data_IF_639702797582
#
_entry.id   IF_639702797582
#
_cell.length_a   1.000
_cell.length_b   1.000
_cell.length_c   1.000
_cell.angle_alpha   90.00
_cell.angle_beta   90.00
_cell.angle_gamma   90.00
#
_symmetry.space_group_name_H-M   'P 1'
#
loop_
_entity.id
_entity.type
_entity.pdbx_description
1 polymer ?
#
# COMPACT_ATOMS: atom_id res chain seq x y z
N UNK A 1 -7.84 2.46 35.67
CA UNK A 1 -8.82 2.15 34.46
C UNK A 1 -8.75 1.79 32.82
N UNK A 2 -8.71 0.54 32.51
CA UNK A 2 -7.44 0.40 31.02
C UNK A 2 -8.49 1.22 30.17
N UNK A 3 -7.85 2.06 29.30
CA UNK A 3 -8.42 3.19 28.35
C UNK A 3 -7.98 2.30 27.25
N UNK A 4 -8.69 1.32 26.43
CA UNK A 4 -8.25 0.78 25.10
C UNK A 4 -9.36 2.05 24.42
N UNK A 5 -8.37 2.45 23.32
CA UNK A 5 -8.78 3.05 22.05
C UNK A 5 -10.07 2.18 21.24
N UNK A 6 -11.10 2.49 21.93
CA UNK A 6 -12.60 2.07 20.37
C UNK A 6 -11.99 2.60 19.56
N UNK A 7 -12.18 2.08 18.37
CA UNK A 7 -12.34 2.10 16.87
C UNK A 7 -14.08 2.63 16.61
N UNK A 8 -13.95 3.55 16.23
CA UNK A 8 -15.58 3.88 16.01
C UNK A 8 -15.94 3.20 14.89
N UNK A 9 -16.92 2.23 14.60
CA UNK A 9 -17.45 2.00 13.56
C UNK A 9 -19.32 2.33 13.00
N UNK A 10 -18.74 3.21 11.89
CA UNK A 10 -20.51 3.69 10.84
C UNK A 10 -20.94 2.87 10.39
N UNK A 11 -21.81 1.99 10.73
CA UNK A 11 -22.72 0.83 10.06
C UNK A 11 -22.95 1.53 8.56
N UNK A 12 -23.44 2.64 8.48
CA UNK A 12 -23.62 3.22 7.59
C UNK A 12 -22.89 3.11 6.26
N UNK A 13 -21.37 3.24 7.04
CA UNK A 13 -20.57 3.40 5.47
C UNK A 13 -20.49 2.14 5.04
N UNK A 14 -20.59 1.07 5.60
CA UNK A 14 -20.74 -0.72 5.40
C UNK A 14 -22.24 -0.73 3.76
N UNK A 15 -22.83 0.30 3.82
CA UNK A 15 -23.64 -0.14 3.24
C UNK A 15 -23.48 0.82 1.91
N UNK A 16 -22.39 1.52 1.72
CA UNK A 16 -21.90 2.03 0.50
C UNK A 16 -20.90 1.37 -0.08
N UNK A 17 -20.96 1.82 -1.07
CA UNK A 17 -19.67 0.92 -2.29
C UNK A 17 -18.58 1.43 -2.52
N UNK A 18 -17.43 0.98 -1.55
CA UNK A 18 -15.87 1.03 -1.36
C UNK A 18 -14.73 0.89 -2.58
N UNK A 19 -14.11 1.60 -3.14
CA UNK A 19 -13.21 1.39 -3.71
C UNK A 19 -11.56 1.78 -3.57
N UNK A 20 -10.20 1.08 -2.29
CA UNK A 20 -9.22 1.24 -1.92
C UNK A 20 -8.20 1.38 -3.60
N UNK A 21 -7.49 2.73 -3.29
CA UNK A 21 -6.59 2.23 -4.65
C UNK A 21 -4.93 2.60 -4.00
N UNK A 22 -4.25 1.41 -3.78
CA UNK A 22 -3.04 1.76 -3.82
C UNK A 22 -1.77 2.01 -4.84
N UNK A 23 -0.68 2.64 -4.67
CA UNK A 23 0.05 3.24 -5.46
C UNK A 23 1.54 3.70 -4.94
N UNK A 24 2.25 4.00 -5.30
CA UNK A 24 3.68 4.72 -5.08
C UNK A 24 3.57 5.69 -5.46
N UNK A 25 3.81 6.94 -4.37
CA UNK A 25 4.44 7.74 -3.68
C UNK A 25 4.94 8.80 -5.30
N UNK A 26 4.81 9.92 -5.69
CA UNK A 26 4.89 10.64 -7.08
C UNK A 26 4.79 9.51 -8.46
N UNK A 27 4.97 8.60 -8.10
CA UNK A 27 5.07 7.71 -9.68
C UNK A 27 3.91 7.78 -10.08
N UNK A 28 3.02 7.24 -8.86
CA UNK A 28 1.09 6.37 -9.26
C UNK A 28 0.11 7.98 -8.95
N UNK A 29 0.65 8.93 -8.60
CA UNK A 29 -0.14 9.95 -8.17
C UNK A 29 -0.82 10.63 -9.33
N UNK A 30 -0.81 11.07 -10.11
CA UNK A 30 -1.30 11.18 -10.98
C UNK A 30 -2.14 10.30 -11.45
N UNK A 31 -1.99 9.23 -11.76
CA UNK A 31 -2.65 7.63 -12.33
C UNK A 31 -3.71 7.67 -11.34
N UNK A 32 -3.07 7.59 -9.62
CA UNK A 32 -4.86 7.42 -9.28
C UNK A 32 -5.36 8.12 -8.83
N UNK A 33 -5.17 9.65 -9.17
CA UNK A 33 -5.81 10.54 -8.99
C UNK A 33 -7.19 10.63 -10.44
N UNK A 34 -6.90 10.55 -11.28
CA UNK A 34 -7.25 10.20 -12.77
C UNK A 34 -8.33 9.01 -12.73
N UNK A 35 -7.92 8.08 -12.40
CA UNK A 35 -8.63 6.84 -11.75
C UNK A 35 -9.99 7.09 -10.55
N UNK A 36 -9.95 7.46 -9.52
CA UNK A 36 -10.59 8.35 -8.24
C UNK A 36 -11.33 9.27 -9.13
N UNK A 37 -11.16 10.16 -9.83
CA UNK A 37 -12.10 10.85 -10.21
C UNK A 37 -12.65 10.49 -11.36
N UNK A 38 -12.18 9.61 -12.67
CA UNK A 38 -13.15 9.06 -13.39
C UNK A 38 -14.08 8.14 -12.63
N UNK A 39 -14.19 7.38 -11.67
CA UNK A 39 -14.67 6.66 -10.81
C UNK A 39 -15.75 7.13 -10.42
N UNK A 40 -15.35 8.29 -9.56
CA UNK A 40 -16.75 9.04 -9.04
C UNK A 40 -17.33 9.89 -10.11
N UNK A 41 -17.20 10.28 -11.66
CA UNK A 41 -18.07 10.47 -12.24
C UNK A 41 -18.62 9.87 -12.88
N UNK A 42 -18.18 8.49 -12.96
CA UNK A 42 -19.02 7.60 -13.43
C UNK A 42 -20.28 7.36 -12.10
N UNK A 43 -20.11 7.30 -11.10
CA UNK A 43 -21.45 7.18 -9.81
C UNK A 43 -22.33 8.47 -10.46
N UNK A 44 -21.75 10.15 -10.62
CA UNK A 44 -22.34 11.23 -10.56
C UNK A 44 -23.36 11.20 -12.43
N UNK A 45 -22.73 10.18 -12.95
CA UNK A 45 -23.37 10.21 -14.47
C UNK A 45 -24.53 9.18 -14.11
N UNK A 46 -24.78 8.28 -13.09
CA UNK A 46 -26.12 7.62 -12.39
C UNK A 46 -26.65 7.95 -11.68
N UNK A 47 -26.39 9.46 -11.52
CA UNK A 47 -27.25 9.93 -10.47
C UNK A 47 -27.71 9.73 -8.97
N UNK A 48 -25.89 8.86 -8.37
CA UNK A 48 -25.44 8.77 -7.24
C UNK A 48 -24.21 9.17 -6.80
N UNK A 49 -24.49 9.88 -5.53
CA UNK A 49 -23.57 10.61 -5.04
C UNK A 49 -21.73 10.17 -4.61
N UNK A 50 -21.16 10.37 -5.31
CA UNK A 50 -19.47 10.36 -5.24
C UNK A 50 -18.94 11.24 -4.64
N UNK A 51 -18.32 10.22 -3.74
CA UNK A 51 -16.90 11.25 -3.42
C UNK A 51 -15.22 10.36 -3.41
N UNK A 52 -14.24 11.37 -3.54
CA UNK A 52 -13.12 11.06 -3.63
C UNK A 52 -12.38 11.54 -2.94
N UNK A 53 -11.17 11.00 -2.52
CA UNK A 53 -10.09 11.63 -1.84
C UNK A 53 -8.85 11.30 -1.51
N UNK A 54 -7.24 11.47 -1.50
CA UNK A 54 -6.06 10.68 -1.22
C UNK A 54 -6.40 11.02 0.08
N UNK A 55 -5.35 9.90 1.19
CA UNK A 55 -5.64 9.90 2.45
C UNK A 55 -4.84 11.04 2.72
N UNK A 56 -4.95 12.07 3.71
CA UNK A 56 -4.37 12.85 4.35
C UNK A 56 -2.80 13.17 4.45
N UNK A 57 -2.79 11.96 5.77
CA UNK A 57 -1.80 11.19 6.14
C UNK A 57 -0.78 10.83 4.85
N UNK A 58 -0.59 10.71 3.80
CA UNK A 58 -0.32 10.19 2.91
C UNK A 58 0.79 11.29 1.86
N UNK A 59 0.09 13.31 2.37
CA UNK A 59 0.40 13.87 1.99
C UNK A 59 1.65 14.68 2.88
N UNK A 60 2.48 15.48 2.23
CA UNK A 60 3.31 15.60 1.26
C UNK A 60 3.48 14.39 0.19
N UNK A 61 3.23 13.88 -1.01
CA UNK A 61 3.88 12.40 -1.35
C UNK A 61 5.78 12.87 -1.15
N UNK A 62 5.50 11.58 -1.11
CA UNK A 62 7.33 11.04 -1.07
C UNK A 62 7.58 9.76 -2.10
N UNK A 63 8.94 10.00 -2.50
CA UNK A 63 9.27 8.77 -3.35
C UNK A 63 9.28 7.49 -2.79
N UNK A 64 8.23 5.94 -3.30
CA UNK A 64 8.44 5.48 -3.20
C UNK A 64 7.41 4.84 -1.84
N UNK A 65 6.64 5.62 -1.35
CA UNK A 65 5.65 5.44 -0.11
C UNK A 65 4.50 4.78 -0.36
N UNK A 66 3.84 3.92 -0.14
CA UNK A 66 2.58 3.45 -0.76
C UNK A 66 1.44 5.01 -0.37
N UNK A 67 0.68 5.10 -1.34
CA UNK A 67 -0.15 5.91 -1.27
C UNK A 67 -2.06 5.22 -1.16
N UNK A 68 -2.64 5.93 -0.47
CA UNK A 68 -4.23 5.82 -0.47
C UNK A 68 -4.94 6.60 -0.98
N UNK A 69 -5.87 6.31 -1.80
CA UNK A 69 -7.09 7.00 -1.94
C UNK A 69 -8.05 6.18 -2.13
N UNK A 70 -9.42 6.68 -1.87
CA UNK A 70 -10.64 6.57 -1.52
C UNK A 70 -11.63 6.89 -2.85
N UNK A 71 -12.65 5.95 -3.22
CA UNK A 71 -13.61 6.87 -3.75
C UNK A 71 -14.68 5.82 -3.43
N UNK A 72 -15.73 6.73 -2.92
CA UNK A 72 -17.25 6.23 -2.13
C UNK A 72 -18.41 6.32 -3.39
N UNK A 73 -19.25 5.46 -3.32
CA UNK A 73 -19.85 5.36 -4.12
C UNK A 73 -21.32 5.11 -3.74
N UNK A 74 -22.49 6.33 -3.30
CA UNK A 74 -23.38 6.46 -2.25
C UNK A 74 -25.00 5.35 -2.64
N UNK A 75 -25.47 5.01 -1.81
CA UNK A 75 -26.39 4.21 -1.33
C UNK A 75 -27.44 5.58 -1.82
N UNK A 76 -29.00 4.90 -2.14
CA UNK A 76 -30.18 5.94 -2.13
C UNK A 76 -30.37 6.10 -0.39
N UNK A 77 -30.46 5.23 0.06
CA UNK A 77 -30.47 5.58 1.46
C UNK A 77 -29.32 5.96 2.38
N UNK A 78 -28.28 6.16 2.15
CA UNK A 78 -27.59 6.37 2.81
C UNK A 78 -26.44 7.80 1.93
N UNK A 79 -26.29 8.69 2.84
CA UNK A 79 -25.85 9.94 2.12
C UNK A 79 -24.21 9.88 1.98
N UNK A 80 -23.15 10.52 1.04
CA UNK A 80 -21.94 10.15 0.88
C UNK A 80 -21.13 11.57 2.11
N UNK A 81 -21.88 12.24 3.13
CA UNK A 81 -20.90 13.32 3.14
C UNK A 81 -20.40 12.56 4.64
N UNK A 82 -19.20 11.93 4.36
CA UNK A 82 -18.78 11.34 5.45
C UNK A 82 -18.08 12.76 6.34
N UNK A 83 -18.34 12.44 7.75
CA UNK A 83 -18.50 13.42 8.75
C UNK A 83 -16.57 14.18 8.85
N UNK A 84 -15.69 13.39 7.93
CA UNK A 84 -14.59 13.54 8.19
C UNK A 84 -14.08 13.27 6.92
N UNK A 85 -12.98 13.20 6.56
CA UNK A 85 -11.62 12.09 5.89
C UNK A 85 -11.65 11.34 6.98
N UNK A 86 -12.34 10.12 7.28
CA UNK A 86 -12.19 9.19 8.78
C UNK A 86 -11.51 7.78 7.47
N UNK A 87 -10.58 7.43 8.93
CA UNK A 87 -10.30 5.94 8.21
C UNK A 87 -11.35 4.80 8.11
N UNK A 88 -11.09 4.38 7.14
CA UNK A 88 -12.54 3.11 6.94
C UNK A 88 -12.19 1.96 7.62
N UNK A 89 -13.34 1.54 9.12
CA UNK A 89 -12.92 0.67 9.67
C UNK A 89 -13.98 -0.36 9.49
N UNK A 90 -13.92 -1.70 9.41
CA UNK A 90 -15.51 -2.14 9.25
C UNK A 90 -15.04 -3.53 7.77
N UNK A 91 -15.71 -3.99 7.38
CA UNK A 91 -16.04 -4.60 6.27
C UNK A 91 -16.50 -3.91 5.27
N UNK A 92 -15.33 -3.01 4.58
CA UNK A 92 -16.11 -1.30 4.00
C UNK A 92 -15.88 -2.00 1.92
N UNK A 93 -14.34 -2.19 1.78
CA UNK A 93 -13.77 -2.05 0.46
C UNK A 93 -13.93 -3.09 -0.24
N UNK A 94 -15.23 -3.18 -1.62
CA UNK A 94 -15.63 -3.55 -2.17
C UNK A 94 -14.33 -4.15 -3.68
N UNK A 95 -13.77 -3.09 -3.91
CA UNK A 95 -12.74 -2.95 -4.97
C UNK A 95 -11.69 -2.86 -4.14
N UNK A 96 -10.36 -3.26 -4.24
CA UNK A 96 -9.16 -2.87 -4.40
C UNK A 96 -8.18 -2.79 -5.25
N UNK A 97 -7.62 -1.55 -5.72
CA UNK A 97 -6.67 -1.40 -7.08
C UNK A 97 -5.27 -1.15 -6.42
N UNK A 98 -4.80 -2.02 -7.12
CA UNK A 98 -2.99 -1.65 -6.79
C UNK A 98 -1.94 -1.47 -8.11
N UNK A 99 -1.77 -0.34 -7.56
CA UNK A 99 -0.83 0.01 -9.46
C UNK A 99 0.28 -0.52 -9.53
N UNK A 100 0.96 -1.17 -8.44
CA UNK A 100 2.01 -1.64 -8.68
C UNK A 100 2.30 -3.01 -7.93
N UNK A 101 2.39 -4.38 -8.61
CA UNK A 101 2.62 -5.79 -7.70
C UNK A 101 3.52 -5.49 -6.45
N UNK A 102 4.48 -4.66 -6.84
CA UNK A 102 5.22 -4.51 -5.86
C UNK A 102 5.10 -4.31 -3.88
N UNK A 103 3.25 -3.77 -4.32
CA UNK A 103 2.80 -3.35 -2.97
C UNK A 103 2.11 -4.44 -2.09
N UNK A 104 2.09 -5.76 -3.39
CA UNK A 104 1.86 -6.89 -2.48
C UNK A 104 2.80 -7.81 -1.30
N UNK A 105 4.06 -7.07 -1.55
CA UNK A 105 5.08 -7.99 -0.93
C UNK A 105 4.85 -7.46 0.78
N UNK A 106 4.72 -5.98 1.17
CA UNK A 106 4.75 -5.31 2.20
C UNK A 106 3.23 -4.57 2.14
N UNK A 107 3.57 -4.20 4.02
CA UNK A 107 2.22 -3.05 4.44
C UNK A 107 2.00 -2.25 3.62
N UNK A 108 0.28 -1.79 3.85
CA UNK A 108 0.15 -0.27 3.37
C UNK A 108 0.74 0.85 4.27
N UNK A 109 0.70 2.17 4.09
CA UNK A 109 1.41 3.37 4.47
C UNK A 109 1.05 3.33 5.68
N UNK A 110 -0.47 2.78 5.80
CA UNK A 110 -1.01 2.16 7.24
C UNK A 110 -0.36 1.30 8.56
N UNK A 111 0.58 0.32 7.99
CA UNK A 111 1.18 -0.63 8.50
C UNK A 111 0.03 -1.81 8.74
N UNK A 112 -0.93 -1.71 8.03
CA UNK A 112 -1.97 -2.64 7.52
C UNK A 112 -1.77 -3.85 6.22
N UNK A 113 -2.91 -4.71 6.65
CA UNK A 113 -2.42 -5.81 5.35
C UNK A 113 -3.61 -4.66 4.40
N UNK A 114 -3.17 -5.29 2.83
CA UNK A 114 -3.99 -4.79 2.07
C UNK A 114 -5.75 -5.34 1.91
N UNK A 115 -6.07 -6.18 2.13
CA UNK A 115 -7.15 -6.91 2.41
C UNK A 115 -7.85 -6.41 3.90
N UNK A 116 -6.93 -5.33 4.92
CA UNK A 116 -7.24 -5.02 6.14
C UNK A 116 -8.70 -3.98 6.05
N UNK A 117 -9.49 -4.32 6.07
CA UNK A 117 -11.02 -3.76 5.68
C UNK A 117 -11.85 -4.30 4.77
N UNK A 118 -11.24 -5.37 3.86
CA UNK A 118 -12.14 -5.63 2.86
C UNK A 118 -13.65 -6.66 2.77
N UNK A 119 -14.00 -6.36 2.32
CA UNK A 119 -15.66 -7.28 2.63
C UNK A 119 -15.10 -8.70 1.49
N UNK A 120 -16.07 -10.01 2.00
CA UNK A 120 -15.45 -11.00 1.64
C UNK A 120 -15.46 -11.53 0.66
N UNK A 121 -16.57 -10.78 -0.44
CA UNK A 121 -16.57 -10.50 -1.98
C UNK A 121 -15.19 -9.51 -2.71
N UNK A 122 -15.01 -8.96 -2.32
CA UNK A 122 -14.28 -7.77 -2.49
C UNK A 122 -13.40 -8.19 -3.85
N UNK A 123 -13.36 -7.12 -4.85
CA UNK A 123 -12.47 -7.31 -6.08
C UNK A 123 -11.16 -6.81 -6.11
N UNK A 124 -10.29 -8.37 -5.87
CA UNK A 124 -8.75 -7.34 -5.97
C UNK A 124 -8.53 -6.87 -7.51
N UNK A 125 -7.94 -6.19 -7.82
CA UNK A 125 -7.59 -5.78 -9.30
C UNK A 125 -5.75 -5.10 -9.49
N UNK A 126 -5.49 -5.62 -9.92
CA UNK A 126 -3.48 -5.05 -9.89
C UNK A 126 -2.61 -4.94 -11.11
N UNK A 127 -2.27 -4.14 -11.39
CA UNK A 127 -1.38 -3.87 -12.77
C UNK A 127 -0.42 -4.47 -12.67
N UNK A 128 -0.22 -5.88 -13.26
CA UNK A 128 1.27 -6.41 -12.95
C UNK A 128 1.10 -7.37 -14.89
N UNK A 129 1.97 -8.01 -14.79
CA UNK A 129 2.30 -9.28 -15.92
C UNK A 129 2.79 -10.52 -15.47
N UNK A 130 2.43 -10.25 -13.64
CA UNK A 130 2.77 -11.65 -13.31
C UNK A 130 0.98 -12.16 -13.55
N UNK A 131 1.04 -13.89 -13.50
CA UNK A 131 -0.45 -14.58 -13.65
C UNK A 131 -1.24 -14.42 -12.26
N UNK A 132 -2.41 -14.03 -12.93
CA UNK A 132 -3.75 -14.35 -11.51
C UNK A 132 -3.35 -15.15 -10.59
N UNK A 133 -2.79 -16.10 -10.58
CA UNK A 133 -1.82 -17.58 -10.01
C UNK A 133 -1.14 -17.63 -8.55
N UNK A 134 -0.57 -16.40 -9.64
CA UNK A 134 1.41 -16.26 -8.24
C UNK A 134 0.35 -14.74 -7.91
N UNK A 135 -0.59 -13.92 -8.47
CA UNK A 135 -1.17 -12.82 -7.73
C UNK A 135 -1.23 -13.16 -6.05
N UNK A 136 -2.44 -14.59 -6.33
CA UNK A 136 -3.44 -15.30 -4.85
C UNK A 136 -2.08 -15.69 -4.19
N UNK A 137 -0.92 -16.64 -4.73
CA UNK A 137 0.00 -16.97 -3.74
C UNK A 137 0.67 -15.85 -2.97
N UNK A 138 0.84 -14.57 -3.69
CA UNK A 138 1.50 -13.63 -2.78
C UNK A 138 0.31 -12.89 -1.93
N UNK A 139 -1.02 -12.86 -2.46
CA UNK A 139 -2.01 -12.44 -1.22
C UNK A 139 -1.96 -13.42 -0.05
N UNK A 140 -1.91 -14.60 -0.22
CA UNK A 140 -2.31 -15.73 0.88
C UNK A 140 -0.64 -15.51 1.59
N UNK A 141 0.00 -15.07 0.94
CA UNK A 141 1.27 -15.09 2.32
C UNK A 141 1.67 -13.84 2.64
N UNK A 142 1.06 -12.29 2.11
CA UNK A 142 1.68 -11.47 2.77
C UNK A 142 0.68 -10.62 3.06
N UNK A 143 -0.74 -10.72 2.37
CA UNK A 143 -1.35 -9.82 2.50
C UNK A 143 -2.99 -9.89 3.00
N UNK A 144 -3.28 -10.88 3.02
CA UNK A 144 -4.61 -11.67 4.15
C UNK A 144 -4.78 -12.44 5.14
N UNK A 145 -5.53 -12.33 5.81
CA UNK A 145 -5.93 -12.45 7.42
C UNK A 145 -7.25 -13.35 7.74
N UNK A 146 -7.51 -13.25 6.57
CA UNK A 146 -9.56 -13.51 6.55
C UNK A 146 -10.05 -14.11 5.49
N UNK A 147 -11.14 -14.82 5.83
CA UNK A 147 -11.99 -15.38 4.47
C UNK A 147 -12.20 -14.48 3.21
N UNK A 148 -11.73 -15.47 2.49
CA UNK A 148 -12.26 -14.19 0.70
C UNK A 148 -12.61 -15.19 -0.36
N UNK A 149 -14.14 -14.81 -0.51
CA UNK A 149 -14.48 -15.18 -1.95
C UNK A 149 -14.62 -14.47 -2.91
N UNK A 150 -13.97 -13.67 -3.73
CA UNK A 150 -13.94 -12.40 -4.42
C UNK A 150 -13.04 -13.20 -5.97
N UNK A 151 -12.93 -12.12 -6.38
CA UNK A 151 -11.93 -12.12 -7.46
C UNK A 151 -10.68 -11.25 -7.85
N UNK A 152 -9.88 -12.27 -8.34
CA UNK A 152 -8.02 -11.14 -8.78
C UNK A 152 -8.68 -10.43 -10.05
N UNK A 153 -8.60 -9.65 -10.48
CA UNK A 153 -8.59 -9.17 -11.83
C UNK A 153 -6.76 -8.44 -12.15
N UNK A 154 -6.04 -9.62 -13.26
CA UNK A 154 -4.99 -8.64 -13.70
C UNK A 154 -5.34 -7.66 -14.82
N UNK A 155 -3.93 -7.29 -14.88
CA UNK A 155 -3.91 -6.44 -15.99
C UNK A 155 -2.43 -5.75 -16.32
N UNK A 156 -1.84 -6.08 -17.94
CA UNK A 156 -0.40 -5.21 -17.78
C UNK A 156 -0.73 -3.86 -18.32
N UNK A 157 -1.11 -2.45 -17.43
CA UNK A 157 -1.65 -1.84 -18.01
C UNK A 157 -0.85 -0.85 -18.45
N UNK A 158 0.62 -0.62 -18.37
CA UNK A 158 1.53 -0.20 -19.13
C UNK A 158 1.67 -0.15 -20.48
N UNK A 159 1.30 -2.08 -21.07
CA UNK A 159 1.25 -2.21 -22.17
C UNK A 159 0.65 -1.30 -23.09
N UNK A 160 -1.04 -1.12 -22.47
CA UNK A 160 -2.27 -0.18 -23.37
C UNK A 160 -1.43 0.94 -23.18
N UNK A 161 -1.02 1.73 -22.65
CA UNK A 161 -1.35 3.06 -22.13
C UNK A 161 -0.26 3.64 -21.05
N UNK A 162 0.37 4.46 -21.53
CA UNK A 162 1.62 5.01 -20.71
C UNK A 162 0.75 5.73 -18.94
N UNK A 163 -0.80 6.19 -19.63
CA UNK A 163 -1.52 6.83 -18.38
C UNK A 163 -2.48 5.51 -17.89
N UNK A 164 -1.79 4.72 -17.05
CA UNK A 164 -2.10 3.39 -16.28
C UNK A 164 -3.32 3.31 -15.80
N UNK A 165 -3.60 4.43 -15.32
CA UNK A 165 -5.13 5.17 -15.17
C UNK A 165 -6.20 4.23 -15.63
N UNK A 166 -6.13 4.61 -17.20
CA UNK A 166 -7.44 4.19 -18.08
C UNK A 166 -7.53 2.98 -18.31
N UNK A 167 -6.64 1.68 -18.38
CA UNK A 167 -6.81 0.49 -18.53
C UNK A 167 -7.10 0.02 -17.06
N UNK A 168 -6.70 0.40 -16.05
CA UNK A 168 -7.08 0.14 -15.07
C UNK A 168 -8.32 0.13 -14.45
N UNK A 169 -9.47 1.29 -15.35
CA UNK A 169 -10.50 1.55 -15.23
C UNK A 169 -11.61 0.06 -15.83
N UNK A 170 -11.03 0.36 -16.81
CA UNK A 170 -11.43 -1.05 -17.86
C UNK A 170 -11.64 -2.37 -17.17
N UNK A 171 -10.10 -2.86 -16.14
CA UNK A 171 -10.00 -3.96 -15.08
C UNK A 171 -11.34 -3.71 -14.47
N UNK A 172 -11.64 -3.07 -13.85
CA UNK A 172 -12.49 -2.60 -13.07
C UNK A 172 -13.82 -3.12 -13.13
N UNK A 173 -14.22 -2.45 -14.57
CA UNK A 173 -15.34 -2.68 -14.77
C UNK A 173 -15.68 -4.20 -15.47
N UNK A 174 -14.17 -4.57 -15.67
CA UNK A 174 -14.37 -6.07 -16.24
C UNK A 174 -15.31 -7.57 -14.84
N UNK A 175 -14.68 -6.88 -13.87
CA UNK A 175 -15.40 -7.25 -12.56
C UNK A 175 -16.55 -7.40 -11.56
N UNK A 176 -16.21 -5.53 -11.74
CA UNK A 176 -17.44 -4.86 -10.91
C UNK A 176 -18.60 -4.03 -11.65
N UNK A 177 -19.97 -4.86 -11.38
CA UNK A 177 -21.04 -4.74 -12.19
C UNK A 177 -21.59 -3.09 -11.78
N UNK A 178 -21.18 -2.45 -10.40
CA UNK A 178 -21.11 -1.08 -10.33
C UNK A 178 -20.74 -0.14 -10.88
N UNK A 179 -20.62 -0.69 -12.26
CA UNK A 179 -19.34 0.31 -13.17
C UNK A 179 -19.34 -0.26 -14.56
N UNK A 180 -20.02 -0.12 -15.66
CA UNK A 180 -20.00 -0.80 -16.59
C UNK A 180 -19.15 0.36 -17.48
N UNK A 181 -18.64 -0.35 -18.42
CA UNK A 181 -17.84 0.58 -19.94
C UNK A 181 -18.81 1.61 -20.29
N UNK A 182 -19.86 2.14 -20.88
CA UNK A 182 -20.15 2.87 -21.32
C UNK A 182 -19.78 3.76 -20.24
N UNK A 183 -20.08 3.79 -19.24
CA UNK A 183 -20.45 5.18 -18.13
C UNK A 183 -19.02 5.08 -18.06
N UNK A 184 -18.32 4.52 -17.78
CA UNK A 184 -16.67 4.60 -17.93
C UNK A 184 -16.12 6.03 -19.37
N UNK A 185 -16.93 5.39 -20.34
CA UNK A 185 -16.46 6.07 -21.91
C UNK A 185 -16.98 7.12 -21.47
N UNK A 186 -18.51 7.52 -21.03
CA UNK A 186 -19.06 8.36 -21.09
C UNK A 186 -18.42 9.94 -20.27
N UNK A 187 -18.06 9.18 -18.80
CA UNK A 187 -17.10 10.05 -18.29
C UNK A 187 -15.67 10.50 -18.66
N UNK A 188 -14.91 10.05 -19.01
CA UNK A 188 -14.02 10.17 -20.30
C UNK A 188 -13.88 11.44 -20.86
N UNK A 189 -15.56 10.94 -21.82
CA UNK A 189 -15.62 12.23 -22.62
C UNK A 189 -15.82 13.58 -21.64
N UNK A 190 -16.30 13.49 -20.60
CA UNK A 190 -16.47 15.05 -19.74
C UNK A 190 -15.32 15.55 -19.33
N UNK A 191 -14.02 15.09 -19.05
CA UNK A 191 -12.98 15.25 -19.02
C UNK A 191 -11.92 15.74 -19.68
N UNK A 192 -12.34 15.92 -21.16
CA UNK A 192 -11.90 15.65 -22.32
C UNK A 192 -10.82 14.63 -22.95
N UNK A 193 -11.21 13.58 -22.18
CA UNK A 193 -10.06 12.42 -22.60
C UNK A 193 -10.29 11.25 -23.41
N UNK A 194 -11.26 11.82 -24.67
CA UNK A 194 -12.21 10.71 -25.65
C UNK A 194 -10.96 9.78 -26.07
N UNK A 195 -9.62 10.40 -26.44
CA UNK A 195 -8.16 9.59 -26.85
C UNK A 195 -7.83 8.41 -26.13
N UNK A 196 -8.71 8.52 -24.48
CA UNK A 196 -8.04 7.13 -23.66
C UNK A 196 -9.52 6.44 -23.40
N UNK A 197 -10.51 6.64 -24.46
CA UNK A 197 -11.88 5.47 -24.69
C UNK A 197 -10.94 4.44 -24.71
N UNK A 198 -10.22 4.14 -25.93
CA UNK A 198 -9.69 3.34 -26.73
C UNK A 198 -8.63 2.57 -25.45
N UNK A 199 -7.77 2.87 -24.70
CA UNK A 199 -7.42 2.82 -23.76
C UNK A 199 -8.39 1.76 -22.75
N UNK A 200 -9.47 2.09 -22.17
CA UNK A 200 -10.22 1.87 -21.27
C UNK A 200 -11.04 0.63 -22.05
N UNK A 201 -11.51 0.79 -23.05
CA UNK A 201 -11.93 -0.57 -23.53
C UNK A 201 -10.74 -1.89 -23.80
N UNK A 202 -9.52 -1.56 -24.18
CA UNK A 202 -8.60 -2.20 -23.98
C UNK A 202 -8.28 -3.01 -22.88
N UNK A 203 -7.79 -2.31 -21.80
CA UNK A 203 -8.10 -2.72 -20.39
C UNK A 203 -9.40 -3.75 -20.05
N UNK A 204 -10.63 -3.29 -20.28
CA UNK A 204 -11.87 -4.37 -20.05
C UNK A 204 -11.18 -5.78 -20.90
N UNK A 205 -10.83 -5.48 -21.79
CA UNK A 205 -10.92 -7.25 -22.69
C UNK A 205 -9.46 -7.58 -22.69
N UNK A 206 -8.49 -7.34 -21.98
CA UNK A 206 -7.17 -7.79 -21.57
C UNK A 206 -7.35 -8.00 -20.45
N UNK A 207 -8.10 -7.55 -19.48
CA UNK A 207 -8.02 -8.37 -17.95
C UNK A 207 -8.15 -9.57 -17.98
N UNK A 208 -7.75 -10.27 -17.46
CA UNK A 208 -7.66 -11.67 -16.39
C UNK A 208 -8.33 -11.97 -15.19
N UNK A 209 -9.80 -12.33 -15.31
CA UNK A 209 -10.38 -12.31 -13.73
C UNK A 209 -10.57 -13.87 -13.59
N UNK A 210 -9.71 -14.01 -12.28
CA UNK A 210 -10.33 -15.57 -11.32
C UNK A 210 -11.24 -15.19 -10.33
N UNK A 211 -12.11 -16.38 -10.06
CA UNK A 211 -12.43 -15.96 -8.69
C UNK A 211 -11.46 -17.17 -7.90
N UNK A 212 -11.71 -16.92 -6.63
CA UNK A 212 -10.97 -17.38 -5.88
C UNK A 212 -11.91 -17.71 -4.28
N UNK A 213 -11.50 -19.04 -3.61
CA UNK A 213 -12.19 -19.00 -2.45
C UNK A 213 -10.70 -19.37 -1.36
N UNK A 214 -10.61 -18.58 -0.74
CA UNK A 214 -9.34 -18.60 0.30
C UNK A 214 -10.48 -18.42 1.68
N UNK A 215 -9.57 -19.71 2.77
CA UNK A 215 -10.50 -19.72 4.16
C UNK A 215 -9.07 -19.05 4.56
N UNK A 216 -9.00 -18.08 5.82
CA UNK A 216 -8.68 -17.60 6.86
C UNK A 216 -7.02 -18.51 6.97
N UNK A 217 -7.55 -19.90 7.26
CA UNK A 217 -6.28 -20.84 8.14
C UNK A 217 -5.48 -21.39 7.02
N UNK A 218 -5.99 -21.05 5.06
CA UNK A 218 -4.97 -20.80 4.35
C UNK A 218 -3.70 -20.24 4.46
N UNK A 219 -4.05 -18.80 4.93
CA UNK A 219 -3.03 -17.95 5.16
C UNK A 219 -1.73 -17.90 5.81
N UNK A 220 -0.83 -17.14 5.45
CA UNK A 220 0.78 -17.37 6.19
C UNK A 220 0.08 -16.24 7.39
N UNK A 221 -0.34 -14.75 6.85
CA UNK A 221 -1.00 -14.02 8.01
C UNK A 221 -1.69 -14.15 9.05
N UNK A 222 -2.21 -14.90 8.60
CA UNK A 222 -3.62 -15.38 9.48
C UNK A 222 -2.69 -16.76 10.67
N UNK A 223 -1.64 -17.24 10.86
CA UNK A 223 -1.00 -17.93 11.44
C UNK A 223 -0.24 -17.12 12.35
N UNK A 224 0.33 -16.38 11.62
CA UNK A 224 0.90 -15.22 12.32
C UNK A 224 0.84 -13.92 13.02
N UNK A 225 -0.76 -14.03 13.15
CA UNK A 225 -1.38 -12.93 13.91
C UNK A 225 -0.97 -13.11 15.22
N UNK A 226 -0.61 -13.05 16.46
CA UNK A 226 -0.51 -13.36 17.72
C UNK A 226 -1.63 -12.76 18.40
N UNK A 227 -2.08 -13.58 19.57
CA UNK A 227 -2.94 -12.70 20.26
C UNK A 227 -2.33 -11.25 21.11
N UNK A 228 -3.04 -10.89 21.77
CA UNK A 228 -3.32 -9.55 22.14
C UNK A 228 -2.07 -9.14 22.55
N UNK A 229 -1.32 -8.16 22.52
CA UNK A 229 -0.13 -8.05 23.57
C UNK A 229 -0.69 -7.42 24.83
N UNK A 230 -0.35 -7.63 26.33
CA UNK A 230 -0.28 -6.85 27.39
C UNK A 230 0.68 -5.92 27.40
N UNK A 231 0.00 -4.91 26.95
CA UNK A 231 -0.01 -3.57 27.49
C UNK A 231 -0.17 -3.17 28.59
N UNK A 232 1.16 -2.44 29.37
CA UNK A 232 1.46 -2.04 31.09
C UNK A 232 0.09 -0.98 30.98
N UNK A 233 -0.21 -1.06 32.56
CA UNK A 233 -1.37 -0.28 32.79
C UNK A 233 -1.24 1.18 33.05
N UNK A 234 -1.91 2.33 32.85
CA UNK A 234 -1.37 3.85 33.39
C UNK A 234 -1.50 3.70 34.86
N UNK A 235 -0.57 3.80 35.71
CA UNK A 235 -0.47 4.23 36.78
C UNK A 235 -0.40 5.42 36.90
N UNK A 236 -1.28 6.51 36.59
CA UNK A 236 -1.54 8.04 36.88
C UNK A 236 -0.07 8.67 36.70
N UNK A 237 1.45 8.08 36.93
CA UNK A 237 2.41 8.75 36.69
C UNK A 237 3.04 9.04 35.01
N UNK A 238 4.34 9.52 34.95
CA UNK A 238 4.84 9.80 34.00
C UNK A 238 5.30 8.19 32.92
N UNK A 239 5.36 8.45 31.64
CA UNK A 239 5.87 7.03 31.47
C UNK A 239 7.72 6.91 31.63
N UNK A 240 8.18 5.69 32.22
CA UNK A 240 9.53 5.31 32.16
C UNK A 240 9.79 5.29 30.98
N UNK A 241 10.85 5.62 30.49
CA UNK A 241 11.72 5.13 28.91
C UNK A 241 11.02 3.10 28.87
N UNK A 242 10.98 2.44 29.85
CA UNK A 242 10.71 1.09 29.67
C UNK A 242 9.31 0.75 29.16
N UNK A 243 8.24 1.92 29.94
CA UNK A 243 7.13 1.44 29.43
C UNK A 243 6.98 2.42 27.96
N UNK A 244 7.30 3.29 27.99
CA UNK A 244 7.70 4.20 26.22
C UNK A 244 7.88 3.29 25.20
N UNK A 245 8.78 2.74 25.68
CA UNK A 245 9.34 1.43 24.62
C UNK A 245 8.51 0.20 24.26
N UNK A 246 7.49 0.00 25.22
CA UNK A 246 7.36 -0.93 25.06
C UNK A 246 6.11 -1.21 24.63
N UNK A 247 4.79 0.03 24.84
CA UNK A 247 4.04 1.02 23.57
C UNK A 247 4.80 1.03 22.10
N UNK A 248 5.22 1.80 22.20
CA UNK A 248 6.63 1.76 20.62
C UNK A 248 6.89 0.71 20.19
N UNK A 249 7.20 -0.34 20.91
CA UNK A 249 7.47 -2.07 19.95
C UNK A 249 6.17 -2.63 19.58
N UNK A 250 5.23 -2.58 20.76
CA UNK A 250 3.67 -3.16 20.23
C UNK A 250 2.81 -2.75 19.33
N UNK A 251 2.80 -1.10 19.06
CA UNK A 251 2.53 -0.53 17.84
C UNK A 251 3.56 -0.81 16.86
N UNK A 252 5.12 -0.89 16.70
CA UNK A 252 5.89 -0.71 15.32
C UNK A 252 5.40 -2.83 14.89
N UNK A 253 5.14 -3.56 16.30
CA UNK A 253 4.99 -5.14 15.27
C UNK A 253 3.15 -5.75 15.38
N UNK A 254 2.72 -4.37 15.45
CA UNK A 254 1.24 -4.93 15.22
C UNK A 254 1.15 -5.73 13.64
N UNK A 255 0.39 -6.78 13.57
CA UNK A 255 0.32 -6.96 12.39
C UNK A 255 -1.54 -6.80 11.88
N UNK A 256 -1.82 -5.96 12.01
CA UNK A 256 -3.23 -5.49 11.61
C UNK A 256 -3.24 -4.11 11.84
N UNK A 257 -4.00 -3.69 11.35
CA UNK A 257 -4.17 -2.22 11.42
C UNK A 257 -5.53 -2.11 13.26
N UNK A 258 -6.26 -3.06 13.37
CA UNK A 258 -6.82 -2.98 14.69
C UNK A 258 -6.13 -2.90 15.64
N UNK A 259 -5.02 -3.85 15.67
CA UNK A 259 -4.17 -4.28 16.69
C UNK A 259 -2.94 -3.24 16.88
N UNK A 260 -2.56 -2.26 15.98
CA UNK A 260 -1.81 -1.20 16.03
C UNK A 260 -2.92 -0.35 17.29
N UNK A 261 -4.01 0.32 16.56
CA UNK A 261 -4.26 1.06 17.50
C UNK A 261 -4.76 0.66 18.50
N UNK A 262 -5.17 -0.47 18.80
CA UNK A 262 -4.82 -1.00 20.53
C UNK A 262 -4.07 -1.16 21.12
N UNK A 263 -2.23 -0.63 20.81
CA UNK A 263 -1.21 -0.57 21.25
C UNK A 263 -0.86 1.11 21.34
N UNK A 264 -1.60 1.91 21.00
CA UNK A 264 -1.48 3.19 20.49
C UNK A 264 -2.07 3.61 22.29
N UNK A 265 -0.52 4.31 22.63
CA UNK A 265 -1.33 5.18 23.72
C UNK A 265 -2.41 6.14 23.53
N UNK A 266 -3.33 6.66 24.18
CA UNK A 266 -4.45 7.84 23.84
C UNK A 266 -3.73 8.89 24.91
N UNK A 267 -3.72 9.98 24.56
CA UNK A 267 -3.46 11.42 25.22
C UNK A 267 -3.48 11.58 26.48
N UNK A 268 -4.34 11.41 27.57
CA UNK A 268 -4.52 10.79 28.66
C UNK A 268 -3.06 10.66 29.16
N UNK A 269 -2.35 9.81 28.37
CA UNK A 269 -1.12 9.42 29.02
C UNK A 269 0.59 9.38 28.44
N UNK A 270 -0.13 10.48 27.83
CA UNK A 270 1.10 11.15 26.70
C UNK A 270 1.65 11.95 27.59
N UNK A 271 3.19 12.01 27.22
CA UNK A 271 4.37 12.91 28.05
C UNK A 271 3.44 14.40 28.00
N UNK A 272 3.84 15.22 29.01
CA UNK A 272 3.32 16.75 28.77
C UNK A 272 4.31 17.38 27.87
N UNK A 273 4.04 18.20 27.20
CA UNK A 273 4.58 18.75 25.86
C UNK A 273 5.12 17.93 24.28
N UNK A 274 4.69 16.67 24.64
CA UNK A 274 5.35 15.56 24.00
C UNK A 274 6.18 14.94 23.68
N UNK A 275 6.52 15.17 24.73
CA UNK A 275 8.32 14.53 24.84
C UNK A 275 8.62 13.38 24.81
N UNK A 276 9.00 13.02 23.35
CA UNK A 276 9.38 11.51 23.07
C UNK A 276 10.84 11.15 23.57
N UNK A 277 11.25 9.38 23.89
CA UNK A 277 12.34 9.10 23.77
C UNK A 277 12.93 8.57 22.68
N UNK A 278 13.96 9.75 22.19
CA UNK A 278 14.81 9.18 21.50
C UNK A 278 15.54 7.33 21.35
N UNK A 279 15.55 6.86 20.27
CA UNK A 279 16.71 5.44 20.78
C UNK A 279 18.34 6.04 21.55
N UNK A 280 18.62 5.10 21.95
CA UNK A 280 20.42 5.55 22.33
C UNK A 280 21.33 5.53 21.64
N UNK A 281 22.30 6.40 21.61
CA UNK A 281 23.05 6.40 20.72
C UNK A 281 23.96 5.23 20.23
N UNK A 282 23.56 4.65 18.86
CA UNK A 282 24.49 3.84 18.31
C UNK A 282 22.87 2.45 17.68
N UNK A 283 21.88 3.02 18.26
CA UNK A 283 20.81 2.06 18.21
C UNK A 283 19.70 2.77 17.07
N UNK A 284 18.77 2.34 16.82
CA UNK A 284 18.24 2.31 15.25
C UNK A 284 16.67 2.87 16.12
N UNK A 285 15.93 3.52 15.25
CA UNK A 285 14.61 3.90 15.70
C UNK A 285 13.65 2.76 15.90
N UNK A 286 13.13 2.77 17.42
CA UNK A 286 12.36 1.66 17.39
C UNK A 286 10.94 1.67 16.32
N UNK A 287 10.64 0.51 15.58
CA UNK A 287 9.32 0.57 14.48
C UNK A 287 9.56 1.79 13.50
N UNK A 288 10.73 2.18 13.08
CA UNK A 288 10.88 2.42 11.95
C UNK A 288 11.65 1.39 10.99
N UNK A 289 11.15 0.90 10.21
CA UNK A 289 11.55 -0.35 9.05
C UNK A 289 10.54 0.59 7.94
N UNK A 290 11.65 0.65 6.82
CA UNK A 290 11.21 0.47 5.39
C UNK A 290 10.74 -0.80 4.74
N UNK A 291 9.29 -0.91 4.72
CA UNK A 291 9.03 -2.10 3.75
C UNK A 291 8.85 -1.94 2.37
N UNK A 292 8.98 -0.65 1.96
CA UNK A 292 8.40 -0.46 1.13
C UNK A 292 9.25 -0.10 -0.38
N UNK A 293 9.86 -0.90 -0.41
CA UNK A 293 11.19 -1.70 -1.66
C UNK A 293 9.96 -2.20 -2.66
N UNK A 294 10.11 -1.80 -3.64
CA UNK A 294 10.03 -1.90 -5.31
C UNK A 294 11.25 -2.60 -5.80
N UNK A 295 12.91 -2.04 -5.40
CA UNK A 295 14.06 -2.83 -5.19
C UNK A 295 14.56 -2.91 -4.52
N UNK A 296 16.15 -3.58 -4.61
CA UNK A 296 16.79 -3.70 -3.57
C UNK A 296 17.86 -3.73 -4.39
N UNK A 297 19.24 -3.13 -3.55
CA UNK A 297 20.24 -3.37 -4.00
C UNK A 297 21.55 -4.40 -3.83
N UNK A 298 21.90 -4.90 -4.81
CA UNK A 298 22.93 -6.63 -4.35
C UNK A 298 24.23 -5.80 -4.92
N UNK A 299 25.27 -6.20 -3.42
CA UNK A 299 26.65 -6.49 -3.52
C UNK A 299 27.21 -7.19 -4.01
N UNK A 300 28.31 -7.42 -4.95
CA UNK A 300 29.14 -7.69 -5.69
C UNK A 300 30.26 -7.64 -4.67
N UNK A 301 30.53 -8.75 -3.93
CA UNK A 301 31.79 -8.64 -2.43
C UNK A 301 33.29 -8.00 -3.40
N UNK A 302 33.00 -9.18 -4.81
CA UNK A 302 34.77 -9.33 -5.05
C UNK A 302 34.57 -8.42 -5.94
N UNK A 303 34.14 -7.72 -6.45
CA UNK A 303 33.99 -5.61 -7.45
C UNK A 303 34.04 -4.88 -6.17
N UNK A 304 33.53 -5.32 -4.82
CA UNK A 304 33.64 -4.27 -3.90
C UNK A 304 34.94 -3.37 -3.51
N UNK A 305 35.86 -2.52 -3.70
CA UNK A 305 37.01 -1.81 -3.30
C UNK A 305 36.94 -1.07 -1.93
N UNK A 306 36.01 -1.47 -1.08
CA UNK A 306 35.41 -1.05 0.12
C UNK A 306 35.75 0.63 0.07
N UNK A 307 35.73 1.09 -0.45
CA UNK A 307 35.63 2.84 -0.96
C UNK A 307 34.74 3.60 0.31
N UNK A 308 34.02 3.00 0.63
CA UNK A 308 32.39 3.30 1.51
C UNK A 308 31.73 4.80 0.90
N UNK A 309 31.79 4.68 -0.34
CA UNK A 309 31.06 5.67 -0.84
C UNK A 309 29.64 5.28 -1.01
N UNK A 310 29.27 4.64 -1.18
CA UNK A 310 27.89 3.51 -0.77
C UNK A 310 27.28 3.83 0.23
N UNK A 311 28.07 4.35 1.46
CA UNK A 311 27.58 4.49 2.84
C UNK A 311 27.21 5.95 3.61
N UNK A 312 28.35 6.59 2.82
CA UNK A 312 28.31 8.00 3.20
C UNK A 312 27.10 8.50 1.84
N UNK A 313 26.66 8.11 0.99
CA UNK A 313 25.54 8.78 -0.28
C UNK A 313 24.37 8.25 0.30
N UNK A 314 24.14 7.34 1.56
CA UNK A 314 22.79 6.57 1.71
C UNK A 314 22.10 7.50 2.83
N UNK A 315 21.05 8.33 2.13
CA UNK A 315 20.39 9.60 2.87
C UNK A 315 19.46 8.65 4.18
N UNK A 316 19.15 7.29 3.98
CA UNK A 316 18.54 6.51 5.34
C UNK A 316 19.73 5.99 6.27
N UNK A 317 21.05 6.27 5.99
CA UNK A 317 22.30 5.51 6.60
C UNK A 317 21.84 4.03 6.89
N UNK A 318 21.30 3.32 5.61
CA UNK A 318 20.58 2.10 5.36
C UNK A 318 22.00 0.86 5.39
N UNK A 319 23.25 1.28 5.43
CA UNK A 319 24.85 1.04 4.80
C UNK A 319 25.34 0.87 6.19
N UNK A 320 26.08 -0.12 6.84
CA UNK A 320 26.97 0.02 7.66
C UNK A 320 28.29 0.30 7.39
N UNK A 321 29.11 0.87 7.99
CA UNK A 321 30.72 1.07 8.00
C UNK A 321 31.69 0.13 7.61
N UNK A 322 31.38 -0.68 8.81
CA UNK A 322 32.49 -1.95 9.13
C UNK A 322 31.97 -3.03 8.90
N UNK A 323 31.69 -4.20 8.39
CA UNK A 323 31.92 -4.38 6.97
C UNK A 323 31.04 -3.46 6.63
N UNK A 324 30.74 -2.90 5.00
CA UNK A 324 29.27 -2.56 3.97
C UNK A 324 28.84 -3.67 3.96
N UNK A 325 27.51 -3.61 4.97
CA UNK A 325 26.51 -4.30 4.73
C UNK A 325 25.07 -3.58 4.47
N UNK A 326 24.03 -3.92 3.73
CA UNK A 326 23.06 -3.16 3.78
C UNK A 326 22.25 -3.27 4.50
N UNK A 327 21.13 -3.00 5.19
CA UNK A 327 20.15 -3.17 6.20
C UNK A 327 18.71 -3.08 5.59
N UNK A 328 18.47 -4.52 4.99
CA UNK A 328 16.92 -3.89 4.59
C UNK A 328 15.75 -3.77 5.38
N UNK A 329 16.17 -3.81 6.58
CA UNK A 329 14.97 -2.77 7.47
C UNK A 329 14.57 -1.53 7.09
N UNK A 330 15.89 -0.75 6.87
CA UNK A 330 15.99 0.81 6.62
C UNK A 330 16.55 0.98 5.05
N UNK A 331 16.82 0.25 4.22
CA UNK A 331 16.66 0.45 2.88
C UNK A 331 15.29 0.64 1.92
N UNK A 332 15.16 1.64 1.39
CA UNK A 332 14.02 2.22 0.74
C UNK A 332 13.94 1.74 -0.99
N UNK A 333 15.26 0.89 -1.30
CA UNK A 333 15.68 0.73 -2.64
C UNK A 333 15.77 2.25 -3.79
N UNK A 334 16.23 3.15 -3.16
CA UNK A 334 16.30 4.30 -3.56
C UNK A 334 17.25 4.21 -5.10
N UNK A 335 18.55 3.49 -5.26
CA UNK A 335 19.26 2.91 -6.07
C UNK A 335 20.61 4.27 -6.07
N UNK A 336 20.60 5.25 -4.79
CA UNK A 336 21.62 6.34 -4.69
C UNK A 336 23.23 5.28 -4.72
N UNK A 337 23.24 4.45 -3.77
CA UNK A 337 24.65 3.48 -3.38
C UNK A 337 24.65 2.97 -4.79
N UNK A 338 24.13 2.23 -5.96
CA UNK A 338 24.19 1.93 -7.04
C UNK A 338 24.88 3.00 -8.01
N UNK A 339 24.36 4.18 -7.98
CA UNK A 339 25.25 5.19 -8.79
C UNK A 339 26.03 5.35 -8.48
N UNK A 340 26.32 5.49 -7.41
CA UNK A 340 27.83 6.36 -6.80
C UNK A 340 28.73 5.45 -6.73
N UNK A 341 28.54 3.88 -6.69
CA UNK A 341 29.39 3.10 -6.98
C UNK A 341 30.83 2.93 -7.68
N UNK A 342 31.99 3.70 -7.98
CA UNK A 342 32.74 3.47 -9.01
C UNK A 342 32.98 2.42 -9.60
N UNK A 343 33.54 1.44 -8.66
CA UNK A 343 33.39 -0.26 -9.38
C UNK A 343 32.21 -0.87 -10.15
N UNK A 344 30.98 -0.14 -10.09
CA UNK A 344 29.63 -0.72 -10.75
C UNK A 344 29.31 -2.19 -9.62
N UNK A 345 29.59 -2.19 -8.33
CA UNK A 345 29.57 -3.55 -7.45
C UNK A 345 28.40 -3.87 -7.40
N UNK A 346 27.58 -2.56 -7.50
CA UNK A 346 26.00 -2.91 -6.55
C UNK A 346 24.84 -2.70 -8.07
N UNK A 347 24.30 -3.61 -7.41
CA UNK A 347 23.22 -4.04 -8.64
C UNK A 347 21.66 -3.80 -8.22
N UNK A 348 21.09 -3.21 -9.10
CA UNK A 348 19.55 -2.66 -8.22
C UNK A 348 18.57 -4.00 -8.57
N UNK A 349 18.23 -4.69 -7.94
CA UNK A 349 17.38 -6.25 -8.61
C UNK A 349 15.86 -5.50 -7.56
N UNK A 350 14.56 -6.12 -8.80
CA UNK A 350 13.50 -6.15 -8.25
C UNK A 350 13.18 -7.16 -6.94
N UNK A 351 12.66 -6.01 -6.20
CA UNK A 351 11.75 -6.88 -4.46
C UNK A 351 11.17 -8.02 -4.79
N UNK A 352 10.35 -8.17 -5.65
CA UNK A 352 9.38 -9.06 -6.08
C UNK A 352 10.40 -10.33 -6.59
N UNK A 353 11.59 -9.98 -7.95
CA UNK A 353 11.99 -10.92 -8.44
C UNK A 353 12.95 -11.50 -7.08
N UNK A 354 13.53 -10.85 -6.46
CA UNK A 354 14.20 -10.97 -5.45
C UNK A 354 13.46 -12.31 -4.46
N UNK A 355 12.11 -11.65 -3.52
CA UNK A 355 11.54 -12.80 -3.11
C UNK A 355 11.22 -14.05 -2.96
N UNK A 356 10.41 -13.85 -4.62
CA UNK A 356 9.81 -14.54 -5.06
C UNK A 356 9.88 -15.46 -6.39
N UNK A 357 10.78 -14.98 -6.99
CA UNK A 357 11.15 -15.50 -8.84
C UNK A 357 10.26 -14.64 -9.25
N UNK A 358 9.76 -13.80 -9.18
CA UNK A 358 8.18 -13.26 -9.97
C UNK A 358 9.23 -12.22 -10.96
N UNK A 359 9.33 -12.20 -12.01
CA UNK A 359 9.45 -11.49 -13.22
C UNK A 359 8.19 -10.50 -13.29
N UNK A 360 7.88 -9.41 -12.83
CA UNK A 360 6.46 -8.35 -13.70
C UNK A 360 7.68 -7.09 -14.45
N UNK A 361 7.14 -7.46 -15.68
CA UNK A 361 7.40 -6.50 -16.65
C UNK A 361 6.93 -5.19 -16.37
N UNK A 362 5.66 -5.09 -15.93
CA UNK A 362 5.21 -3.55 -15.15
C UNK A 362 6.13 -2.73 -14.04
N UNK A 363 7.13 -3.50 -13.12
CA UNK A 363 7.45 -3.01 -12.47
C UNK A 363 8.90 -3.07 -12.77
N UNK A 364 9.65 -3.62 -13.69
CA UNK A 364 11.04 -3.40 -14.32
C UNK A 364 10.78 -2.44 -15.33
N UNK A 365 9.86 -2.40 -16.09
CA UNK A 365 10.00 -1.63 -17.28
C UNK A 365 10.37 0.64 -16.41
N UNK A 366 9.76 0.07 -15.49
CA UNK A 366 9.91 1.54 -14.37
C UNK A 366 11.81 2.18 -13.67
N UNK A 367 12.27 0.66 -13.62
CA UNK A 367 13.64 0.64 -13.62
C UNK A 367 14.23 0.87 -14.62
N UNK A 368 13.86 0.52 -15.89
CA UNK A 368 14.72 1.42 -17.17
C UNK A 368 14.19 2.37 -17.29
N UNK A 369 13.68 3.08 -17.22
CA UNK A 369 13.06 4.56 -17.25
C UNK A 369 14.09 5.87 -16.11
N UNK A 370 14.51 4.72 -15.00
CA UNK A 370 15.03 5.70 -14.03
C UNK A 370 16.45 6.00 -14.34
N UNK A 371 16.72 7.38 -14.60
CA UNK A 371 18.19 8.46 -13.98
C UNK A 371 18.53 7.98 -12.71
N UNK A 372 19.41 7.18 -12.18
CA UNK A 372 19.28 7.60 -11.10
C UNK A 372 20.30 8.81 -10.55
N UNK A 373 19.67 10.09 -10.12
CA UNK A 373 20.27 11.13 -10.23
C UNK A 373 19.93 12.23 -10.02
N UNK A 374 20.53 13.43 -8.87
CA UNK A 374 19.86 14.71 -8.19
C UNK A 374 19.14 15.47 -9.38
#
# INVERSE_FOLDING_TARGET
MKFTPKIERYFDYEKLDWIISHGIGVDHTADMTAFSQTLAQVGALKGIETYYYMRYDDSPERNYIPMIFYTVFGNPNVPVLLHEEVEPVGELFNVIAVFSSSLLLQKTSQRALLFDGAKKNAILVVNTSISPDDVVKLVKKYNLAQDWFGRVVTISAARIDSAIAYPMLGAVASAWDRVDLDSLLAAADIFGKEKKKESIRKGYENSSVKEVHILAEETEMFKKIKNEIELPEYTGEFWTPEVYYTYQKAAAEAQTYSSRIASMPRWEVLAPGLIEFGPKPGNKNIGFTTQWRWQRPIIDYKRCTDCKLCHYYCPDGAISFNPIKIDYDYCKGCGICANVCPAKAISMVSELEHLEGLKDREVLRRFDQREYGF
#
